data_IF_309445341891
#
_entry.id   IF_309445341891
#
_cell.length_a   1.000
_cell.length_b   1.000
_cell.length_c   1.000
_cell.angle_alpha   90.00
_cell.angle_beta   90.00
_cell.angle_gamma   90.00
#
_symmetry.space_group_name_H-M   'P 1'
#
loop_
_entity.id
_entity.type
_entity.pdbx_description
1 polymer ?
#
# COMPACT_ATOMS: atom_id res chain seq x y z
N UNK A 1 -31.61 18.25 -4.36
CA UNK A 1 -30.94 17.24 -3.94
C UNK A 1 -30.00 16.17 -5.41
N UNK A 2 -30.49 15.28 -5.95
CA UNK A 2 -29.85 14.57 -6.76
C UNK A 2 -28.88 15.15 -7.72
N UNK A 3 -28.87 15.90 -8.46
CA UNK A 3 -28.37 16.96 -9.46
C UNK A 3 -26.93 17.70 -8.72
N UNK A 4 -27.74 18.11 -6.84
CA UNK A 4 -26.26 19.45 -6.85
C UNK A 4 -25.55 18.48 -6.23
N UNK A 5 -25.56 17.19 -5.69
CA UNK A 5 -24.60 16.37 -5.07
C UNK A 5 -23.99 15.63 -5.65
N UNK A 6 -24.16 15.85 -7.59
CA UNK A 6 -23.73 14.78 -8.60
C UNK A 6 -22.20 15.08 -8.74
N UNK A 7 -21.62 16.36 -8.70
CA UNK A 7 -20.22 16.36 -8.69
C UNK A 7 -19.30 16.01 -7.16
N UNK A 8 -20.35 15.01 -6.41
CA UNK A 8 -19.58 15.20 -5.34
C UNK A 8 -19.07 13.31 -5.46
N UNK A 9 -20.25 13.00 -6.26
CA UNK A 9 -20.59 11.38 -5.86
C UNK A 9 -19.31 10.87 -7.32
N UNK A 10 -18.96 11.78 -8.22
CA UNK A 10 -18.18 11.42 -9.68
C UNK A 10 -16.95 11.43 -9.09
N UNK A 11 -16.67 12.61 -8.08
CA UNK A 11 -14.79 12.31 -7.41
C UNK A 11 -15.29 11.23 -6.55
N UNK A 12 -15.59 10.85 -5.79
CA UNK A 12 -16.23 9.92 -4.75
C UNK A 12 -16.00 8.89 -5.42
N UNK A 13 -16.30 8.43 -6.61
CA UNK A 13 -16.28 7.02 -7.57
C UNK A 13 -14.83 7.01 -8.36
N UNK A 14 -14.62 8.14 -8.39
CA UNK A 14 -13.11 8.22 -8.93
C UNK A 14 -12.24 7.97 -8.11
N UNK A 15 -12.26 8.22 -6.50
CA UNK A 15 -11.05 7.88 -5.62
C UNK A 15 -11.38 6.14 -4.91
N UNK A 16 -12.87 5.93 -5.23
CA UNK A 16 -13.43 4.20 -4.87
C UNK A 16 -12.76 3.43 -5.53
N UNK A 17 -12.51 3.84 -7.42
CA UNK A 17 -12.00 2.91 -8.38
C UNK A 17 -10.65 2.85 -8.10
N UNK A 18 -9.79 4.02 -7.91
CA UNK A 18 -8.62 4.17 -7.86
C UNK A 18 -8.02 3.17 -6.46
N UNK A 19 -9.17 3.55 -5.50
CA UNK A 19 -8.65 2.57 -4.19
C UNK A 19 -8.09 1.07 -4.21
N UNK A 20 -9.93 0.73 -5.47
CA UNK A 20 -9.86 -0.84 -5.63
C UNK A 20 -8.53 -1.11 -6.33
N UNK A 21 -8.17 -0.36 -7.46
CA UNK A 21 -6.84 -0.56 -8.17
C UNK A 21 -5.77 -0.55 -7.57
N UNK A 22 -5.55 -0.18 -6.47
CA UNK A 22 -4.06 -0.08 -5.48
C UNK A 22 -4.58 -1.36 -5.13
N UNK A 23 -5.58 -1.32 -4.30
CA UNK A 23 -5.72 -3.17 -3.83
C UNK A 23 -5.12 -4.35 -4.05
N UNK A 24 -5.76 -4.47 -5.45
CA UNK A 24 -5.79 -5.24 -6.72
C UNK A 24 -4.04 -5.75 -6.97
N UNK A 25 -3.24 -4.14 -7.19
CA UNK A 25 -1.69 -4.36 -7.15
C UNK A 25 -0.93 -5.07 -5.62
N UNK A 26 -1.62 -4.41 -4.46
CA UNK A 26 -0.94 -5.15 -3.48
C UNK A 26 -1.37 -6.59 -3.69
N UNK A 27 -2.53 -7.20 -3.84
CA UNK A 27 -2.89 -8.15 -3.45
C UNK A 27 -2.06 -9.56 -3.89
N UNK A 28 -1.26 -9.08 -5.20
CA UNK A 28 -0.19 -9.61 -5.98
C UNK A 28 1.40 -9.95 -4.81
N UNK A 29 1.69 -8.76 -4.06
CA UNK A 29 2.63 -8.85 -3.13
C UNK A 29 2.38 -9.39 -2.30
N UNK A 30 1.21 -9.52 -1.64
CA UNK A 30 0.39 -9.90 -0.82
C UNK A 30 0.55 -11.61 -0.49
N UNK A 31 0.19 -12.02 -1.87
CA UNK A 31 0.32 -13.84 -2.23
C UNK A 31 1.77 -13.88 -2.20
N UNK A 32 2.67 -13.21 -2.69
CA UNK A 32 3.95 -13.20 -3.18
C UNK A 32 4.91 -13.33 -1.00
N UNK A 33 4.71 -12.53 -0.17
CA UNK A 33 4.69 -12.60 1.09
C UNK A 33 4.22 -14.08 1.62
N UNK A 34 2.77 -14.46 1.55
CA UNK A 34 2.34 -15.33 1.98
C UNK A 34 3.21 -16.45 1.75
N UNK A 35 3.15 -16.97 0.59
CA UNK A 35 4.36 -18.11 -0.30
C UNK A 35 5.81 -18.31 0.37
N UNK A 36 6.22 -17.09 0.48
CA UNK A 36 7.77 -16.49 0.93
C UNK A 36 7.71 -17.06 2.46
N UNK A 37 6.81 -16.77 3.16
CA UNK A 37 7.46 -16.50 4.54
C UNK A 37 6.52 -17.98 5.14
N UNK A 38 6.04 -18.67 4.51
CA UNK A 38 5.53 -20.32 4.51
C UNK A 38 6.72 -21.56 4.14
N UNK A 39 7.55 -20.70 3.21
CA UNK A 39 8.57 -21.70 2.82
C UNK A 39 9.80 -21.38 3.60
N UNK A 40 10.18 -20.69 4.73
CA UNK A 40 11.73 -20.85 5.28
C UNK A 40 11.68 -20.10 6.76
N UNK A 41 12.08 -20.50 7.55
CA UNK A 41 12.68 -19.19 8.52
C UNK A 41 13.90 -18.66 8.14
N UNK A 42 13.76 -17.80 7.31
CA UNK A 42 15.18 -17.27 6.77
C UNK A 42 16.08 -17.03 7.52
N UNK A 43 16.37 -16.82 9.10
CA UNK A 43 17.23 -16.16 9.74
C UNK A 43 18.01 -17.64 10.34
N UNK A 44 16.87 -18.44 10.64
CA UNK A 44 17.45 -19.66 10.76
C UNK A 44 18.77 -20.36 9.96
N UNK A 45 18.04 -20.32 8.85
CA UNK A 45 19.01 -20.68 7.65
C UNK A 45 20.08 -20.23 7.21
N UNK A 46 20.15 -18.91 7.52
CA UNK A 46 21.06 -17.83 7.45
C UNK A 46 22.63 -18.09 8.29
N UNK A 47 22.12 -18.27 9.68
CA UNK A 47 22.72 -19.11 10.94
C UNK A 47 23.49 -19.87 10.49
N UNK A 48 22.62 -20.92 9.90
CA UNK A 48 22.93 -22.53 9.75
C UNK A 48 24.05 -22.04 8.30
N UNK A 49 24.27 -21.55 7.28
CA UNK A 49 24.90 -21.44 6.46
C UNK A 49 25.80 -20.67 6.96
N UNK A 50 25.79 -19.52 8.12
CA UNK A 50 27.35 -19.25 8.62
C UNK A 50 27.54 -20.10 9.48
N UNK A 51 27.17 -20.68 10.02
CA UNK A 51 28.16 -21.63 10.83
C UNK A 51 28.49 -23.03 9.97
N UNK A 52 28.51 -23.27 9.01
CA UNK A 52 28.74 -23.88 7.66
C UNK A 52 29.95 -23.18 7.11
N UNK A 53 29.79 -22.15 6.86
CA UNK A 53 31.38 -21.05 6.63
C UNK A 53 32.15 -21.09 7.47
N UNK A 54 31.97 -21.33 8.61
CA UNK A 54 33.00 -20.78 9.62
C UNK A 54 33.57 -22.27 9.87
N UNK A 55 32.98 -23.31 10.06
CA UNK A 55 33.95 -25.01 9.91
C UNK A 55 34.44 -24.75 8.49
N UNK A 56 34.05 -24.79 7.37
CA UNK A 56 34.20 -25.01 6.18
C UNK A 56 35.96 -24.59 6.37
N UNK A 57 37.05 -25.59 5.80
CA UNK A 57 38.51 -25.46 5.48
C UNK A 57 38.79 -25.13 3.97
N UNK A 58 38.20 -25.59 3.21
CA UNK A 58 38.37 -25.67 1.42
C UNK A 58 37.73 -24.57 1.00
N UNK A 59 38.38 -23.63 0.28
CA UNK A 59 38.33 -22.56 -0.46
C UNK A 59 37.09 -22.04 -0.85
N UNK A 60 37.36 -22.80 -1.95
CA UNK A 60 35.94 -23.65 -3.36
C UNK A 60 34.95 -23.69 -2.42
N UNK A 61 34.51 -24.24 -1.32
CA UNK A 61 33.32 -24.45 -0.76
C UNK A 61 32.55 -23.71 0.52
N UNK A 62 34.04 -22.65 1.22
CA UNK A 62 33.89 -21.54 1.73
C UNK A 62 32.98 -20.58 1.15
N UNK A 63 33.88 -20.34 -0.50
CA UNK A 63 33.09 -19.65 -1.61
C UNK A 63 31.30 -19.72 -2.07
N UNK A 64 31.41 -20.86 -2.22
CA UNK A 64 30.10 -21.10 -2.83
C UNK A 64 28.97 -20.90 -1.23
N UNK A 65 29.36 -21.10 0.03
CA UNK A 65 28.34 -20.92 0.88
C UNK A 65 28.22 -19.42 1.14
N UNK A 66 29.47 -18.73 1.05
CA UNK A 66 29.48 -17.47 0.83
C UNK A 66 28.39 -16.53 -0.18
N UNK A 67 28.44 -17.43 -1.23
CA UNK A 67 27.72 -16.82 -2.20
C UNK A 67 26.05 -16.93 -2.14
N UNK A 68 25.62 -18.23 -1.82
CA UNK A 68 24.44 -18.65 -0.95
C UNK A 68 24.03 -18.05 -0.07
N UNK A 69 24.74 -17.56 0.87
CA UNK A 69 24.44 -16.65 2.74
C UNK A 69 23.89 -15.58 1.70
N UNK A 70 24.63 -14.98 0.69
CA UNK A 70 24.07 -13.72 -0.22
C UNK A 70 23.02 -13.44 -0.65
N UNK A 71 23.03 -14.37 -1.39
CA UNK A 71 21.49 -14.83 -2.36
C UNK A 71 20.46 -14.96 -0.82
N UNK A 72 20.47 -15.42 0.02
CA UNK A 72 19.79 -15.60 1.04
C UNK A 72 19.25 -14.26 1.64
N UNK A 73 19.84 -13.03 1.55
CA UNK A 73 20.37 -11.95 2.29
C UNK A 73 19.58 -10.98 1.61
N UNK A 74 19.74 -11.30 0.42
CA UNK A 74 19.20 -10.29 -0.61
C UNK A 74 17.55 -10.52 -1.18
N UNK A 75 17.24 -12.17 -1.10
CA UNK A 75 16.13 -12.54 -0.58
C UNK A 75 14.99 -12.05 0.50
N UNK A 76 15.61 -12.19 1.64
CA UNK A 76 14.97 -11.77 2.93
C UNK A 76 15.29 -10.13 2.99
N UNK A 77 16.21 -9.39 2.36
CA UNK A 77 15.74 -7.82 2.13
C UNK A 77 14.57 -7.54 1.16
N UNK A 78 14.53 -8.13 -0.15
CA UNK A 78 13.69 -7.86 -0.57
C UNK A 78 12.29 -8.11 -0.62
N UNK A 79 12.06 -9.66 1.08
CA UNK A 79 11.13 -9.48 1.43
C UNK A 79 10.42 -8.31 2.22
N UNK A 80 11.23 -7.49 3.38
CA UNK A 80 11.15 -6.64 4.29
C UNK A 80 10.98 -5.71 3.40
N UNK A 81 11.29 -5.47 2.11
CA UNK A 81 10.97 -4.46 1.18
C UNK A 81 9.67 -4.11 0.93
N UNK A 82 8.89 -5.53 0.88
CA UNK A 82 7.64 -5.38 0.12
C UNK A 82 6.95 -5.39 1.20
N UNK A 83 6.88 -6.36 2.67
CA UNK A 83 6.54 -5.71 3.77
C UNK A 83 5.88 -4.86 4.40
N UNK A 84 7.16 -3.92 4.41
CA UNK A 84 7.06 -2.67 4.70
C UNK A 84 6.19 -1.78 3.58
N UNK A 85 6.11 -2.17 2.26
CA UNK A 85 5.34 -1.19 1.05
C UNK A 85 3.45 -1.70 1.31
N UNK A 86 3.25 -3.27 1.60
CA UNK A 86 2.38 -3.44 2.11
C UNK A 86 1.97 -2.14 3.18
N UNK A 87 2.48 -2.49 4.00
CA UNK A 87 2.11 -1.43 4.95
C UNK A 87 1.50 -0.48 5.44
N UNK A 88 2.81 0.25 4.35
CA UNK A 88 2.52 1.90 4.13
C UNK A 88 1.27 1.74 2.81
N UNK A 89 1.15 1.06 2.25
CA UNK A 89 -0.53 1.26 1.43
C UNK A 89 -1.60 1.00 1.89
N UNK A 90 -1.40 -0.25 3.14
CA UNK A 90 -2.63 -0.18 4.40
C UNK A 90 -2.94 0.99 4.96
N UNK A 91 -1.48 1.49 5.37
CA UNK A 91 -2.11 3.05 6.21
C UNK A 91 -2.38 4.71 4.98
N UNK A 92 -2.06 4.21 3.92
CA UNK A 92 -2.53 5.20 3.10
C UNK A 92 -3.60 4.87 3.01
N UNK A 93 -4.45 3.86 3.01
CA UNK A 93 -5.83 3.78 2.55
C UNK A 93 -6.83 3.88 3.87
N UNK A 94 -6.53 3.31 4.91
CA UNK A 94 -6.96 3.57 6.05
C UNK A 94 -7.38 5.16 6.38
N UNK A 95 -6.38 6.41 6.09
CA UNK A 95 -5.83 7.64 5.62
C UNK A 95 -7.28 7.89 5.18
N UNK A 96 -7.36 7.48 3.89
CA UNK A 96 -8.20 7.46 2.55
C UNK A 96 -9.44 7.16 3.00
N UNK A 97 -9.75 5.59 3.96
CA UNK A 97 -11.39 5.89 4.62
C UNK A 97 -11.60 6.73 5.21
N UNK A 98 -10.76 6.97 6.60
CA UNK A 98 -10.91 8.16 7.11
C UNK A 98 -11.76 9.08 6.92
N UNK A 99 -11.00 9.69 5.82
CA UNK A 99 -11.20 11.08 4.95
C UNK A 99 -12.66 10.83 4.33
N UNK A 100 -12.93 10.08 3.84
CA UNK A 100 -14.56 9.31 2.76
C UNK A 100 -15.37 9.32 3.94
N UNK A 101 -15.17 8.85 5.57
CA UNK A 101 -16.15 8.92 6.26
C UNK A 101 -16.60 10.18 6.69
N UNK A 102 -15.36 10.92 6.98
CA UNK A 102 -15.94 12.40 7.25
C UNK A 102 -16.56 13.29 6.05
N UNK A 103 -15.98 12.96 4.73
CA UNK A 103 -17.44 13.62 3.63
C UNK A 103 -18.98 12.90 3.53
N UNK A 104 -18.39 12.04 3.82
CA UNK A 104 -19.87 11.19 4.16
C UNK A 104 -20.91 11.78 4.76
N UNK A 105 -20.64 11.96 5.68
CA UNK A 105 -20.52 12.87 7.47
C UNK A 105 -21.65 13.85 7.01
N UNK A 106 -20.36 14.98 6.19
CA UNK A 106 -21.40 15.72 5.63
C UNK A 106 -21.87 15.75 5.04
N UNK A 107 -21.78 14.74 3.12
CA UNK A 107 -22.76 14.86 2.35
C UNK A 107 -24.61 14.39 2.99
N UNK A 108 -24.36 13.48 4.03
CA UNK A 108 -25.34 13.40 5.17
C UNK A 108 -26.19 14.69 5.81
N UNK A 109 -25.35 15.72 6.15
CA UNK A 109 -25.93 17.31 6.72
C UNK A 109 -26.57 18.05 5.67
N UNK A 110 -25.67 17.89 4.70
CA UNK A 110 -26.33 18.31 3.50
C UNK A 110 -27.34 18.12 2.41
N UNK A 111 -27.80 16.89 2.95
CA UNK A 111 -29.32 16.03 2.54
C UNK A 111 -30.08 16.49 3.35
N UNK A 112 -30.05 17.17 4.31
CA UNK A 112 -31.17 17.53 5.49
C UNK A 112 -31.33 18.94 5.10
N UNK A 113 -30.14 19.89 4.71
CA UNK A 113 -30.25 21.20 4.34
C UNK A 113 -31.41 21.77 3.24
N UNK A 114 -31.14 23.01 3.86
CA UNK A 114 -31.37 23.59 2.13
C UNK A 114 -31.20 23.10 0.74
N UNK A 115 -31.50 23.33 -0.05
CA UNK A 115 -30.98 23.21 -1.58
C UNK A 115 -29.70 24.17 -1.81
N UNK A 116 -30.11 25.69 -0.98
CA UNK A 116 -28.82 26.56 -1.19
C UNK A 116 -27.74 26.68 -0.41
N UNK A 117 -28.19 25.82 0.30
CA UNK A 117 -26.73 25.69 1.15
C UNK A 117 -26.01 24.59 1.13
N UNK A 118 -26.51 23.22 0.37
CA UNK A 118 -25.99 21.95 -0.49
C UNK A 118 -25.23 22.88 -1.27
N UNK A 119 -25.57 23.64 -2.45
CA UNK A 119 -25.01 24.44 -3.74
C UNK A 119 -23.73 24.95 -3.09
N UNK A 120 -23.60 25.89 -1.86
CA UNK A 120 -22.71 26.42 -1.01
C UNK A 120 -21.28 25.65 -1.12
N UNK A 121 -22.37 24.63 -0.23
CA UNK A 121 -21.01 23.39 0.34
C UNK A 121 -20.54 22.64 -0.40
N UNK A 122 -21.00 22.11 -1.68
CA UNK A 122 -20.48 21.14 -2.47
C UNK A 122 -19.22 21.58 -3.32
N UNK A 123 -18.21 22.68 -3.62
CA UNK A 123 -17.58 22.76 -4.01
C UNK A 123 -16.45 22.69 -2.87
N UNK A 124 -16.18 22.57 -1.90
CA UNK A 124 -15.14 22.11 -0.64
C UNK A 124 -15.14 21.17 -0.08
N UNK A 125 -16.81 20.59 -0.49
CA UNK A 125 -16.56 18.93 -0.66
C UNK A 125 -16.00 18.43 -1.95
N UNK A 126 -15.91 18.54 -2.50
CA UNK A 126 -15.15 18.14 -4.01
C UNK A 126 -13.85 18.36 -4.11
N UNK A 127 -13.66 19.78 -3.37
CA UNK A 127 -12.33 20.55 -3.21
C UNK A 127 -11.22 18.94 -2.35
N UNK A 128 -12.08 19.10 -1.27
CA UNK A 128 -11.40 18.24 -0.17
C UNK A 128 -11.35 15.99 -0.95
N UNK A 129 -12.28 15.94 -2.23
CA UNK A 129 -12.00 14.94 -2.43
C UNK A 129 -10.90 14.74 -3.56
N UNK A 130 -10.75 15.89 -4.42
CA UNK A 130 -9.63 16.12 -5.45
C UNK A 130 -7.87 16.17 -4.57
N UNK A 131 -8.48 17.04 -3.66
CA UNK A 131 -7.14 16.50 -2.36
C UNK A 131 -6.64 15.29 -2.31
N UNK A 132 -7.58 14.24 -1.68
CA UNK A 132 -7.21 12.81 -1.55
C UNK A 132 -6.81 11.88 -2.38
N UNK A 133 -7.18 12.21 -3.99
CA UNK A 133 -6.96 11.62 -5.18
C UNK A 133 -5.46 11.97 -5.84
N UNK A 134 -5.09 13.51 -5.59
CA UNK A 134 -3.94 13.97 -5.85
C UNK A 134 -2.94 13.13 -4.58
N UNK A 135 -3.34 13.26 -3.77
CA UNK A 135 -2.65 12.08 -2.78
C UNK A 135 -1.89 10.93 -2.79
N UNK A 136 -3.46 10.14 -2.99
CA UNK A 136 -2.96 9.06 -3.51
C UNK A 136 -2.02 8.81 -4.78
N UNK A 137 -2.29 9.85 -5.55
CA UNK A 137 -1.60 9.44 -7.29
C UNK A 137 -0.23 9.88 -6.69
N UNK A 138 0.16 10.81 -5.58
CA UNK A 138 1.75 11.19 -5.38
C UNK A 138 2.29 9.72 -4.75
N UNK A 139 1.56 9.36 -3.78
CA UNK A 139 1.92 7.86 -3.23
C UNK A 139 2.09 6.98 -4.00
N UNK A 140 1.31 6.64 -5.07
CA UNK A 140 1.39 5.79 -5.86
C UNK A 140 2.63 5.75 -6.68
N UNK A 141 3.13 6.95 -7.11
CA UNK A 141 4.16 7.58 -7.80
C UNK A 141 5.23 7.13 -7.14
N UNK A 142 5.30 7.44 -5.53
CA UNK A 142 6.54 7.33 -5.14
C UNK A 142 6.44 6.01 -4.61
N UNK A 143 5.60 4.78 -4.05
CA UNK A 143 6.03 3.37 -4.77
C UNK A 143 6.07 2.48 -5.58
N UNK A 144 6.41 3.15 -6.81
CA UNK A 144 6.38 2.75 -8.32
C UNK A 144 7.74 2.99 -8.54
N UNK A 145 8.56 3.76 -7.91
CA UNK A 145 9.98 4.38 -8.33
C UNK A 145 10.67 3.89 -7.80
N UNK A 146 10.31 2.58 -6.68
CA UNK A 146 11.12 1.80 -5.94
C UNK A 146 11.21 0.97 -6.63
N UNK A 147 10.44 -0.02 -7.28
CA UNK A 147 10.51 -0.98 -8.45
C UNK A 147 11.48 -0.79 -9.76
#
# INVERSE_FOLDING_TARGET
MKKVLQPIQVEADALTDRAYKLCRRMTSLENFRLVSQTSSNASADINLINEKINRATDPIVKRELEETRKSMETRSKKMDDVSNQILRVEAQLLSLANAMDTSLTEIMRLQAADPAEAEAAVPDIVQTLKGQMEQLRKFEKEISKRH
#
